data_IF_407053733386
#
_entry.id   IF_407053733386
#
_cell.length_a   1.000
_cell.length_b   1.000
_cell.length_c   1.000
_cell.angle_alpha   90.00
_cell.angle_beta   90.00
_cell.angle_gamma   90.00
#
_symmetry.space_group_name_H-M   'P 1'
#
loop_
_entity.id
_entity.type
_entity.pdbx_description
1 polymer ?
#
# COMPACT_ATOMS: atom_id res chain seq x y z
N UNK A 1 -11.51 26.01 8.72
CA UNK A 1 -11.13 24.51 9.21
C UNK A 1 -12.26 23.21 10.27
N UNK A 2 -12.99 22.50 9.34
CA UNK A 2 -13.96 22.41 10.82
C UNK A 2 -13.54 20.69 11.00
N UNK A 3 -13.92 20.09 11.74
CA UNK A 3 -13.41 18.35 11.56
C UNK A 3 -15.36 17.76 11.80
N UNK A 4 -15.69 16.93 10.64
CA UNK A 4 -16.52 16.07 11.01
C UNK A 4 -16.44 14.88 11.24
N UNK A 5 -17.25 13.53 11.87
CA UNK A 5 -17.07 12.32 12.25
C UNK A 5 -18.06 11.86 10.95
N UNK A 6 -17.64 10.97 10.01
CA UNK A 6 -18.62 10.76 9.02
C UNK A 6 -18.82 9.17 9.43
N UNK A 7 -19.47 8.62 8.35
CA UNK A 7 -19.44 6.97 8.37
C UNK A 7 -20.22 6.52 6.75
N UNK A 8 -19.58 5.68 6.62
CA UNK A 8 -20.12 4.56 5.31
C UNK A 8 -21.85 4.57 5.21
N UNK A 9 -22.40 4.19 4.00
CA UNK A 9 -24.09 3.95 4.19
C UNK A 9 -24.37 2.88 5.14
N UNK A 10 -23.46 1.62 4.83
CA UNK A 10 -23.37 0.26 6.00
C UNK A 10 -23.48 0.72 7.73
N UNK A 11 -22.47 2.04 7.63
CA UNK A 11 -22.74 2.29 9.41
C UNK A 11 -21.51 2.09 10.28
N UNK A 12 -21.09 0.65 9.22
CA UNK A 12 -19.80 0.09 9.86
C UNK A 12 -18.19 0.76 10.64
N UNK A 13 -18.01 1.49 9.35
CA UNK A 13 -16.80 2.14 9.57
C UNK A 13 -17.34 3.79 10.01
N UNK A 14 -16.67 4.38 10.92
CA UNK A 14 -16.24 5.85 11.20
C UNK A 14 -15.01 6.37 11.06
N UNK A 15 -15.43 7.31 10.64
CA UNK A 15 -13.84 8.45 10.60
C UNK A 15 -14.09 9.67 10.53
N UNK A 16 -13.06 10.45 10.50
CA UNK A 16 -13.24 11.81 10.60
C UNK A 16 -12.35 12.35 9.18
N UNK A 17 -12.98 13.58 8.98
CA UNK A 17 -12.77 14.36 7.63
C UNK A 17 -12.76 15.33 8.05
N UNK A 18 -11.07 16.29 7.49
CA UNK A 18 -10.87 18.00 7.64
C UNK A 18 -11.60 18.46 6.33
N UNK A 19 -12.49 19.65 6.15
CA UNK A 19 -12.60 20.58 5.77
C UNK A 19 -12.64 21.57 5.49
N UNK A 20 -12.57 22.82 4.50
CA UNK A 20 -12.33 24.07 5.24
C UNK A 20 -13.60 24.90 5.55
N UNK A 21 -15.06 24.58 5.13
CA UNK A 21 -16.11 25.09 5.46
C UNK A 21 -17.13 24.32 5.51
N UNK A 22 -18.54 23.80 6.09
CA UNK A 22 -19.47 23.34 5.95
C UNK A 22 -20.13 23.34 4.24
N UNK A 23 -19.88 24.61 4.02
CA UNK A 23 -20.32 24.26 2.55
C UNK A 23 -19.42 23.81 1.34
N UNK A 24 -17.96 23.46 1.85
CA UNK A 24 -17.19 22.82 1.22
C UNK A 24 -17.03 21.24 1.29
N UNK A 25 -17.91 20.68 2.71
CA UNK A 25 -18.54 19.48 2.70
C UNK A 25 -19.35 19.25 2.04
N UNK A 26 -20.71 20.23 1.57
CA UNK A 26 -21.46 20.09 0.77
C UNK A 26 -21.49 19.91 -0.52
N UNK A 27 -20.62 20.47 -0.84
CA UNK A 27 -20.12 20.57 -2.56
C UNK A 27 -19.49 19.48 -2.72
N UNK A 28 -18.43 18.89 -2.16
CA UNK A 28 -17.70 17.22 -2.22
C UNK A 28 -18.52 16.29 -2.08
N UNK A 29 -19.24 16.52 -0.99
CA UNK A 29 -20.53 15.22 -0.62
C UNK A 29 -21.43 15.08 -2.01
N UNK A 30 -21.76 16.17 -2.75
CA UNK A 30 -22.84 16.68 -4.15
C UNK A 30 -22.06 15.60 -5.26
N UNK A 31 -20.50 16.39 -5.16
CA UNK A 31 -19.78 15.65 -6.25
C UNK A 31 -19.33 14.28 -6.31
N UNK A 32 -19.52 13.71 -4.82
CA UNK A 32 -18.83 12.41 -4.68
C UNK A 32 -17.73 12.11 -4.49
N UNK A 33 -16.94 13.17 -4.14
CA UNK A 33 -15.58 13.21 -4.06
C UNK A 33 -15.16 12.37 -2.03
N UNK A 34 -15.87 12.34 -1.58
CA UNK A 34 -15.73 11.88 -0.13
C UNK A 34 -16.22 10.62 -0.32
N UNK A 35 -14.99 9.49 0.05
CA UNK A 35 -15.05 8.22 -0.05
C UNK A 35 -14.49 7.68 1.44
N UNK A 36 -14.94 6.43 1.73
CA UNK A 36 -14.76 5.54 3.11
C UNK A 36 -13.20 5.22 2.79
N UNK A 37 -12.56 5.21 3.63
CA UNK A 37 -11.13 4.78 3.68
C UNK A 37 -10.76 3.45 3.51
N UNK A 38 -11.95 2.68 4.56
CA UNK A 38 -11.91 1.46 4.68
C UNK A 38 -12.96 0.10 3.53
N UNK A 39 -13.90 1.32 2.64
CA UNK A 39 -14.46 -0.02 2.06
C UNK A 39 -14.68 0.72 0.61
N UNK A 40 -14.07 1.92 0.45
CA UNK A 40 -14.57 3.03 -0.70
C UNK A 40 -15.83 3.35 -0.80
N UNK A 41 -16.72 3.39 -0.26
CA UNK A 41 -18.11 3.87 -0.26
C UNK A 41 -18.34 4.87 -0.70
N UNK A 42 -18.58 5.71 -2.05
CA UNK A 42 -18.75 7.49 -1.89
C UNK A 42 -20.01 7.83 -1.15
N UNK A 43 -21.22 6.92 -0.61
CA UNK A 43 -22.20 7.34 0.55
C UNK A 43 -21.82 7.29 1.65
N UNK A 44 -21.09 8.51 2.04
CA UNK A 44 -21.02 8.74 3.57
C UNK A 44 -21.52 9.84 4.21
N UNK A 45 -22.27 9.52 5.06
CA UNK A 45 -23.33 10.15 6.01
C UNK A 45 -22.37 10.97 7.18
N UNK A 46 -22.59 12.25 8.21
CA UNK A 46 -22.24 12.74 9.12
C UNK A 46 -22.94 11.61 9.60
N UNK A 47 -21.85 11.40 10.64
CA UNK A 47 -22.21 10.49 12.09
C UNK A 47 -22.93 11.32 13.13
N UNK A 48 -23.91 10.97 13.75
CA UNK A 48 -24.59 11.52 14.59
C UNK A 48 -24.12 11.41 15.79
N UNK A 49 -23.88 12.44 16.41
CA UNK A 49 -23.26 12.68 17.46
C UNK A 49 -24.30 12.16 18.73
N UNK A 50 -23.77 11.36 19.87
CA UNK A 50 -24.53 10.93 20.75
C UNK A 50 -23.95 12.28 22.21
N UNK A 51 -25.09 13.22 22.46
CA UNK A 51 -24.72 13.90 23.72
C UNK A 51 -24.53 13.49 25.07
N UNK A 52 -23.30 13.42 25.59
CA UNK A 52 -23.12 12.84 26.39
C UNK A 52 -24.02 13.47 27.71
N UNK A 53 -25.40 12.70 27.83
CA UNK A 53 -25.91 13.09 28.71
C UNK A 53 -25.35 12.14 29.96
N UNK A 54 -25.14 13.00 31.06
CA UNK A 54 -24.95 12.68 32.08
C UNK A 54 -25.63 11.91 32.83
N UNK A 55 -25.69 10.63 33.21
CA UNK A 55 -26.85 9.76 34.00
C UNK A 55 -26.63 9.99 35.22
N UNK A 56 -27.71 11.11 35.81
CA UNK A 56 -28.13 10.95 37.50
C UNK A 56 -27.73 9.52 37.99
N UNK A 57 -26.91 9.48 38.77
CA UNK A 57 -26.48 8.50 39.74
C UNK A 57 -28.18 7.79 40.80
N UNK A 58 -28.44 6.80 39.80
CA UNK A 58 -29.18 5.94 40.58
C UNK A 58 -29.81 4.70 39.59
N UNK A 59 -29.16 3.92 38.53
CA UNK A 59 -29.40 2.46 38.09
C UNK A 59 -28.19 1.78 38.21
N UNK A 60 -27.80 0.71 39.37
CA UNK A 60 -26.96 0.06 38.97
C UNK A 60 -27.89 -1.30 37.95
N UNK A 61 -27.33 -1.04 36.90
CA UNK A 61 -27.06 -2.14 35.93
C UNK A 61 -25.79 -2.20 36.01
N UNK A 62 -25.45 -3.98 36.03
CA UNK A 62 -23.91 -4.16 36.01
C UNK A 62 -23.48 -4.62 34.62
N UNK A 63 -22.89 -3.88 33.60
CA UNK A 63 -21.57 -4.27 32.36
C UNK A 63 -20.58 -4.16 32.81
N UNK A 64 -20.31 -5.50 32.99
CA UNK A 64 -18.49 -5.84 33.23
C UNK A 64 -17.95 -4.47 32.39
N UNK A 65 -17.26 -3.76 32.86
CA UNK A 65 -15.86 -2.83 32.51
C UNK A 65 -15.18 -3.49 31.76
N UNK A 66 -15.05 -3.74 30.17
CA UNK A 66 -13.87 -3.76 29.81
C UNK A 66 -13.16 -2.33 28.91
N UNK A 67 -12.71 -1.97 29.55
CA UNK A 67 -11.56 -0.63 29.53
C UNK A 67 -10.27 -1.81 29.02
N UNK A 68 -9.43 -1.90 27.56
CA UNK A 68 -8.18 -2.17 27.41
C UNK A 68 -8.28 -2.37 26.01
N UNK A 69 -7.94 -1.29 24.81
CA UNK A 69 -6.95 -2.23 23.78
C UNK A 69 -7.11 -3.40 23.20
N UNK A 70 -8.20 -3.39 22.52
CA UNK A 70 -8.42 -4.74 21.64
C UNK A 70 -7.18 -4.38 21.02
N UNK A 71 -6.30 -5.43 20.49
CA UNK A 71 -5.56 -5.67 18.93
C UNK A 71 -6.36 -5.61 17.85
N UNK A 72 -6.15 -4.62 17.08
CA UNK A 72 -6.69 -4.98 15.86
C UNK A 72 -7.04 -6.24 15.24
N UNK A 73 -8.15 -6.48 15.01
CA UNK A 73 -8.71 -7.81 14.27
C UNK A 73 -7.89 -8.25 13.31
N UNK A 74 -6.69 -8.85 13.50
CA UNK A 74 -6.13 -9.53 12.11
C UNK A 74 -6.92 -9.73 10.87
N UNK A 75 -7.14 -9.76 9.89
CA UNK A 75 -7.63 -10.54 8.92
C UNK A 75 -7.08 -11.94 8.84
N UNK A 76 -7.63 -12.50 9.54
CA UNK A 76 -7.61 -14.30 9.52
C UNK A 76 -6.87 -14.60 8.44
N UNK A 77 -5.49 -14.54 8.18
CA UNK A 77 -5.24 -14.76 6.79
C UNK A 77 -3.72 -13.91 6.63
N UNK A 78 -3.77 -13.09 7.01
CA UNK A 78 -2.75 -11.85 6.61
C UNK A 78 -1.67 -12.40 7.13
N UNK A 79 -0.14 -12.04 6.39
CA UNK A 79 1.34 -11.53 7.16
C UNK A 79 1.17 -10.72 8.41
N UNK A 80 1.54 -10.78 9.38
CA UNK A 80 1.69 -10.05 10.62
C UNK A 80 2.40 -8.60 10.11
N UNK A 81 2.38 -7.13 10.57
CA UNK A 81 3.06 -6.30 10.20
C UNK A 81 4.74 -6.08 10.62
N UNK A 82 4.53 -6.77 11.29
CA UNK A 82 6.43 -7.25 11.42
C UNK A 82 7.32 -8.34 10.54
N UNK A 83 6.00 -9.16 10.34
CA UNK A 83 6.60 -10.69 9.37
C UNK A 83 7.07 -9.79 8.09
N UNK A 84 6.36 -9.01 7.87
CA UNK A 84 6.20 -8.44 6.26
C UNK A 84 7.30 -7.50 6.50
N UNK A 85 7.46 -6.78 7.68
CA UNK A 85 8.92 -5.53 7.67
C UNK A 85 10.31 -6.60 7.67
N UNK A 86 10.06 -7.37 8.27
CA UNK A 86 11.50 -8.44 8.30
C UNK A 86 11.37 -9.33 6.95
N UNK A 87 10.64 -10.07 6.40
CA UNK A 87 11.00 -10.48 5.13
C UNK A 87 11.33 -9.37 3.37
N UNK A 88 10.64 -8.53 4.03
CA UNK A 88 11.12 -6.73 3.09
C UNK A 88 12.53 -6.68 3.18
N UNK A 89 12.76 -6.82 4.87
CA UNK A 89 14.70 -6.19 5.05
C UNK A 89 15.40 -7.20 4.72
N UNK A 90 14.79 -8.93 4.91
CA UNK A 90 15.38 -9.99 4.53
C UNK A 90 15.67 -9.73 2.29
N UNK A 91 14.79 -9.57 1.69
CA UNK A 91 14.80 -9.28 0.62
C UNK A 91 16.07 -8.32 0.26
N UNK A 92 15.96 -6.94 0.37
CA UNK A 92 16.34 -6.07 0.22
C UNK A 92 18.45 -6.30 0.62
N UNK A 93 18.39 -7.14 1.55
CA UNK A 93 19.95 -8.12 2.15
C UNK A 93 20.61 -8.28 1.04
N UNK A 94 19.75 -9.33 0.44
CA UNK A 94 19.91 -10.28 -0.42
C UNK A 94 20.19 -9.87 -1.63
N UNK A 95 19.12 -8.81 -2.43
CA UNK A 95 19.61 -8.04 -3.54
C UNK A 95 20.96 -6.96 -3.29
N UNK A 96 20.66 -6.10 -2.15
CA UNK A 96 22.09 -5.79 -1.95
C UNK A 96 23.41 -6.51 -1.76
N UNK A 97 23.20 -7.62 -2.10
CA UNK A 97 24.29 -8.86 -1.80
C UNK A 97 24.87 -9.46 -3.36
N UNK A 98 23.63 -9.28 -4.07
CA UNK A 98 23.60 -10.31 -5.11
C UNK A 98 24.31 -9.18 -6.54
N UNK A 99 23.61 -7.87 -6.45
CA UNK A 99 23.94 -6.95 -7.04
C UNK A 99 25.31 -5.85 -7.55
N UNK A 100 26.21 -6.16 -6.50
CA UNK A 100 27.76 -5.67 -7.16
C UNK A 100 28.10 -7.49 -7.96
N UNK A 101 27.83 -8.38 -7.69
CA UNK A 101 27.99 -9.43 -8.72
C UNK A 101 27.37 -9.31 -10.65
N UNK A 102 26.44 -8.89 -10.53
CA UNK A 102 25.79 -8.49 -11.89
C UNK A 102 26.05 -6.66 -12.55
N UNK A 103 25.88 -7.07 -14.04
CA UNK A 103 26.52 -6.08 -14.41
C UNK A 103 25.48 -5.09 -14.45
N UNK A 104 25.68 -3.90 -14.29
CA UNK A 104 24.59 -2.66 -15.27
C UNK A 104 24.72 -2.75 -16.40
N UNK A 105 23.29 -2.92 -17.14
CA UNK A 105 23.42 -3.02 -18.51
C UNK A 105 22.62 -1.28 -18.91
N UNK A 106 21.90 -0.85 -17.83
CA UNK A 106 20.69 0.07 -18.26
C UNK A 106 19.84 0.05 -19.14
N UNK A 107 19.21 0.54 -20.39
CA UNK A 107 18.30 0.66 -21.08
C UNK A 107 18.24 -0.75 -22.56
N UNK A 108 20.01 -1.34 -22.18
CA UNK A 108 19.86 -2.47 -23.26
C UNK A 108 19.49 -3.60 -22.51
N UNK A 109 19.14 -3.71 -21.48
CA UNK A 109 18.49 -5.08 -20.32
C UNK A 109 18.14 -6.05 -21.68
N UNK A 110 17.18 -5.92 -21.84
CA UNK A 110 16.29 -6.47 -22.85
C UNK A 110 17.04 -6.75 -24.02
N UNK A 111 17.57 -6.14 -24.84
CA UNK A 111 18.88 -6.63 -26.32
C UNK A 111 19.82 -7.35 -25.64
N UNK A 112 20.11 -7.65 -24.63
CA UNK A 112 21.08 -8.34 -23.33
C UNK A 112 20.67 -9.85 -23.18
N UNK A 113 19.91 -9.74 -22.36
CA UNK A 113 19.07 -10.78 -21.89
C UNK A 113 18.88 -11.42 -23.64
N UNK A 114 18.23 -10.98 -24.43
CA UNK A 114 18.14 -11.90 -25.39
C UNK A 114 19.51 -12.03 -26.29
N UNK A 115 20.69 -11.89 -26.48
CA UNK A 115 21.69 -12.11 -26.96
C UNK A 115 22.08 -13.24 -26.10
N UNK A 116 21.91 -13.35 -24.81
CA UNK A 116 22.58 -14.33 -23.68
C UNK A 116 21.32 -15.61 -24.26
N UNK A 117 20.20 -15.48 -24.41
CA UNK A 117 18.84 -16.47 -24.62
C UNK A 117 19.48 -17.04 -25.52
N UNK A 118 20.10 -16.36 -26.84
CA UNK A 118 20.71 -16.79 -28.27
C UNK A 118 21.97 -17.27 -28.17
N UNK A 119 22.74 -17.34 -27.49
CA UNK A 119 23.99 -17.92 -27.30
C UNK A 119 25.23 -16.60 -28.19
N UNK A 120 24.46 -15.64 -28.26
CA UNK A 120 25.57 -14.34 -28.92
C UNK A 120 26.70 -13.78 -28.04
N UNK A 121 25.86 -13.89 -26.60
CA UNK A 121 26.73 -12.91 -25.50
C UNK A 121 26.83 -14.40 -24.33
N UNK A 122 27.76 -13.79 -23.67
CA UNK A 122 28.09 -14.76 -22.35
C UNK A 122 26.88 -15.04 -21.39
N UNK A 123 26.86 -16.07 -20.75
CA UNK A 123 25.85 -15.99 -19.75
C UNK A 123 26.41 -15.47 -18.38
N UNK A 124 25.97 -14.37 -18.01
CA UNK A 124 26.11 -13.67 -17.09
C UNK A 124 25.34 -13.22 -16.27
N UNK A 125 25.28 -12.84 -14.98
CA UNK A 125 24.20 -11.68 -14.03
C UNK A 125 24.42 -10.43 -14.78
N UNK A 126 22.89 -10.14 -15.13
CA UNK A 126 22.78 -8.64 -15.90
C UNK A 126 21.73 -8.39 -15.02
N UNK A 127 21.95 -6.87 -14.55
CA UNK A 127 21.03 -5.53 -13.97
C UNK A 127 20.19 -4.78 -14.81
N UNK A 128 19.40 -3.97 -15.48
CA UNK A 128 18.55 -2.72 -15.83
C UNK A 128 17.49 -2.51 -15.94
N UNK A 129 17.30 -1.47 -17.03
CA UNK A 129 16.03 -1.19 -17.12
C UNK A 129 15.36 -1.65 -18.50
N UNK A 130 13.97 -2.24 -18.32
CA UNK A 130 12.98 -2.33 -19.31
C UNK A 130 12.04 -1.55 -19.05
N UNK A 131 10.95 -1.11 -20.23
CA UNK A 131 9.97 -0.66 -20.08
C UNK A 131 9.01 -1.92 -19.85
N UNK A 132 7.67 -1.95 -19.52
CA UNK A 132 6.61 -3.00 -19.84
C UNK A 132 6.23 -3.48 -20.30
N UNK A 133 6.42 -3.38 -21.91
CA UNK A 133 6.21 -3.77 -23.12
C UNK A 133 7.71 -4.59 -23.14
N UNK A 134 8.95 -4.34 -22.97
CA UNK A 134 9.89 -4.74 -23.59
C UNK A 134 9.92 -6.17 -22.37
N UNK A 135 9.26 -5.96 -20.73
CA UNK A 135 9.53 -7.32 -20.04
C UNK A 135 8.43 -8.18 -20.26
N UNK A 136 7.79 -7.60 -20.90
CA UNK A 136 6.21 -8.86 -21.86
C UNK A 136 6.85 -9.78 -22.67
N UNK A 137 7.34 -8.73 -23.81
CA UNK A 137 8.11 -9.64 -24.92
C UNK A 137 9.32 -10.37 -24.66
N UNK A 138 9.86 -9.95 -23.68
CA UNK A 138 11.03 -11.22 -22.93
C UNK A 138 10.64 -12.19 -22.32
N UNK A 139 8.96 -11.81 -21.23
CA UNK A 139 8.53 -13.74 -21.05
C UNK A 139 7.84 -14.36 -21.99
N UNK A 140 7.38 -13.82 -23.07
CA UNK A 140 6.53 -14.11 -24.27
C UNK A 140 7.69 -15.08 -25.01
N UNK A 141 9.29 -14.30 -25.42
CA UNK A 141 10.21 -15.21 -25.76
C UNK A 141 10.75 -16.47 -24.43
N UNK A 142 10.41 -16.51 -23.57
CA UNK A 142 10.62 -17.79 -22.70
C UNK A 142 12.01 -17.35 -22.12
N UNK A 143 11.94 -15.86 -21.87
CA UNK A 143 13.82 -15.21 -21.26
C UNK A 143 13.24 -14.94 -19.62
N UNK A 144 13.71 -15.46 -18.97
CA UNK A 144 13.78 -15.83 -17.58
C UNK A 144 14.19 -14.13 -17.06
N UNK A 145 13.46 -13.29 -16.91
CA UNK A 145 13.96 -11.71 -16.43
C UNK A 145 12.88 -11.43 -14.88
N UNK A 146 13.41 -11.23 -14.23
CA UNK A 146 12.03 -10.72 -12.81
C UNK A 146 12.81 -9.65 -12.26
N UNK A 147 11.35 -8.65 -12.18
CA UNK A 147 11.74 -7.61 -11.45
C UNK A 147 12.65 -7.77 -10.43
N UNK A 148 13.32 -6.19 -9.93
CA UNK A 148 13.96 -6.46 -8.68
C UNK A 148 12.76 -5.52 -7.78
N UNK A 149 12.69 -6.16 -6.27
CA UNK A 149 11.36 -6.13 -5.85
C UNK A 149 12.03 -4.97 -4.40
N UNK A 150 13.21 -4.22 -4.86
CA UNK A 150 13.58 -3.34 -4.04
C UNK A 150 13.88 -2.51 -5.01
N UNK A 151 13.11 -1.21 -5.11
CA UNK A 151 14.18 -0.22 -5.90
C UNK A 151 15.55 -0.05 -5.58
N UNK A 152 15.93 -0.07 -6.69
CA UNK A 152 17.64 0.72 -7.33
C UNK A 152 17.66 2.34 -6.91
N UNK A 153 18.70 2.56 -7.01
CA UNK A 153 19.17 3.36 -7.56
C UNK A 153 19.91 3.30 -9.08
N UNK A 154 19.75 3.66 -9.99
CA UNK A 154 20.65 3.19 -10.89
C UNK A 154 22.29 3.93 -10.91
N UNK A 155 23.08 3.10 -10.99
CA UNK A 155 24.83 3.82 -11.03
C UNK A 155 24.75 5.03 -11.73
N UNK A 156 24.35 5.27 -12.48
CA UNK A 156 24.27 6.66 -13.65
C UNK A 156 23.83 8.14 -12.84
N UNK A 157 22.55 7.84 -11.93
CA UNK A 157 22.09 8.76 -11.29
C UNK A 157 22.66 8.81 -9.74
N UNK A 158 23.80 7.80 -9.00
CA UNK A 158 24.13 8.30 -8.07
C UNK A 158 25.51 8.91 -7.67
N UNK A 159 25.53 10.26 -7.20
CA UNK A 159 25.98 11.29 -7.26
C UNK A 159 27.42 10.64 -6.15
#
# INVERSE_FOLDING_TARGET
MIVFDLCCAAGDHRFEAWFASSDSFADQQARGLISCPVCGDSKVKKAVMAPRVGAKSNRQVSVPAKSGSGPAQEPAGGFSPELVRQLMAEIAAKQAEMLPQSRWVGRDFANAARAMHEGRAAEDLIHGQASPEEAEALRDDGIAAMPLLVPIIPPDLAN
#
